data_IF_616039984379
#
_entry.id   IF_616039984379
#
_cell.length_a   1.000
_cell.length_b   1.000
_cell.length_c   1.000
_cell.angle_alpha   90.00
_cell.angle_beta   90.00
_cell.angle_gamma   90.00
#
_symmetry.space_group_name_H-M   'P 1'
#
loop_
_entity.id
_entity.type
_entity.pdbx_description
1 polymer ?
#
# COMPACT_ATOMS: atom_id res chain seq x y z
N UNK A 1 13.40 11.66 6.43
CA UNK A 1 12.03 11.85 7.08
C UNK A 1 11.48 10.26 7.66
N UNK A 2 11.94 10.86 8.86
CA UNK A 2 11.51 9.21 9.60
C UNK A 2 9.68 8.78 10.48
N UNK A 3 8.59 8.35 9.42
CA UNK A 3 8.35 7.64 9.52
C UNK A 3 7.71 6.67 10.91
N UNK A 4 7.97 7.33 11.80
CA UNK A 4 7.39 6.22 13.19
C UNK A 4 6.08 6.54 13.37
N UNK A 5 5.25 6.13 12.63
CA UNK A 5 3.83 6.13 13.17
C UNK A 5 3.37 4.61 13.98
N UNK A 6 3.54 4.64 15.34
CA UNK A 6 3.19 3.52 16.07
C UNK A 6 2.30 2.42 15.64
N UNK A 7 1.62 3.19 14.43
CA UNK A 7 0.57 2.05 14.22
C UNK A 7 0.92 2.36 12.63
N UNK A 8 0.87 1.17 12.04
CA UNK A 8 1.25 0.52 10.84
C UNK A 8 -0.15 0.84 9.70
N UNK A 9 -0.59 1.97 8.87
CA UNK A 9 -1.94 2.18 8.47
C UNK A 9 -2.03 1.65 7.09
N UNK A 10 -1.06 0.27 7.24
CA UNK A 10 -0.77 -0.44 5.28
C UNK A 10 -1.97 -1.21 5.45
N UNK A 11 -2.81 -1.78 6.18
CA UNK A 11 -3.80 -2.57 6.12
C UNK A 11 -4.98 -1.84 5.97
N UNK A 12 -5.26 -0.55 5.56
CA UNK A 12 -6.39 0.77 5.80
C UNK A 12 -6.74 0.18 4.32
N UNK A 13 -8.25 0.21 3.58
CA UNK A 13 -8.55 0.50 2.81
C UNK A 13 -7.86 1.43 1.72
N UNK A 14 -7.87 0.98 0.17
CA UNK A 14 -6.93 1.80 -0.56
C UNK A 14 -7.80 3.24 -0.97
N UNK A 15 -8.33 3.83 -0.23
CA UNK A 15 -8.96 5.18 -0.16
C UNK A 15 -8.37 6.73 -0.98
N UNK A 16 -7.17 6.11 -0.48
CA UNK A 16 -5.95 6.92 -1.15
C UNK A 16 -6.60 7.16 -2.91
N UNK A 17 -6.61 5.50 -3.57
CA UNK A 17 -6.64 5.80 -5.13
C UNK A 17 -8.02 6.41 -5.66
N UNK A 18 -9.21 6.77 -4.72
CA UNK A 18 -10.34 7.36 -4.40
C UNK A 18 -9.53 9.37 -4.45
N UNK A 19 -9.08 9.51 -4.05
CA UNK A 19 -8.55 10.65 -3.50
C UNK A 19 -7.21 11.18 -5.16
N UNK A 20 -6.82 9.88 -5.95
CA UNK A 20 -5.89 9.49 -6.80
C UNK A 20 -6.77 9.95 -8.08
N UNK A 21 -8.02 9.65 -8.38
CA UNK A 21 -8.91 9.20 -9.48
C UNK A 21 -9.41 10.31 -9.32
N UNK A 22 -10.00 11.01 -8.19
CA UNK A 22 -10.44 12.59 -8.29
C UNK A 22 -9.25 13.69 -8.75
N UNK A 23 -8.19 13.32 -8.05
CA UNK A 23 -7.14 14.36 -8.48
C UNK A 23 -6.91 14.45 -10.23
N UNK A 24 -6.45 13.27 -10.76
CA UNK A 24 -6.66 13.14 -12.39
C UNK A 24 -7.82 13.40 -13.05
N UNK A 25 -8.99 13.19 -12.88
CA UNK A 25 -10.32 13.98 -13.89
C UNK A 25 -9.90 15.43 -12.89
N UNK A 26 -9.96 15.87 -11.89
CA UNK A 26 -9.60 17.41 -11.74
C UNK A 26 -8.52 17.92 -12.86
N UNK A 27 -7.41 17.09 -12.73
CA UNK A 27 -6.02 17.87 -13.32
C UNK A 27 -6.40 17.62 -15.19
N UNK A 28 -7.71 16.33 -15.60
CA UNK A 28 -7.98 16.18 -16.87
C UNK A 28 -8.82 17.79 -17.66
N UNK A 29 -9.76 17.96 -16.43
CA UNK A 29 -10.83 18.72 -16.95
C UNK A 29 -9.90 20.20 -16.64
N UNK A 30 -8.74 20.41 -15.57
CA UNK A 30 -8.25 21.66 -16.01
C UNK A 30 -7.62 21.77 -17.62
N UNK A 31 -6.87 20.87 -17.84
CA UNK A 31 -6.36 20.55 -19.21
C UNK A 31 -7.56 21.15 -20.65
N UNK A 32 -8.36 19.94 -20.44
CA UNK A 32 -8.94 19.82 -21.53
C UNK A 32 -9.96 20.63 -21.53
N UNK A 33 -11.08 21.52 -20.25
CA UNK A 33 -11.92 22.17 -20.43
C UNK A 33 -11.91 23.59 -19.15
N UNK A 34 -10.69 24.29 -19.65
CA UNK A 34 -10.67 25.51 -18.47
C UNK A 34 -11.25 26.38 -18.74
N UNK A 35 -12.72 26.42 -19.83
CA UNK A 35 -13.52 27.31 -19.90
C UNK A 35 -14.77 27.13 -19.13
N UNK A 36 -14.73 25.54 -18.38
CA UNK A 36 -15.61 25.15 -17.83
C UNK A 36 -15.22 25.40 -16.11
N UNK A 37 -13.99 26.06 -15.84
CA UNK A 37 -13.64 26.11 -14.80
C UNK A 37 -13.76 27.97 -14.49
N UNK A 38 -13.92 28.68 -15.97
CA UNK A 38 -14.22 30.01 -15.87
C UNK A 38 -12.08 30.57 -15.48
N UNK A 39 -11.65 29.60 -15.76
CA UNK A 39 -9.94 29.64 -15.71
C UNK A 39 -9.01 30.47 -16.61
N UNK A 40 -8.47 31.73 -16.46
CA UNK A 40 -7.40 32.21 -17.17
C UNK A 40 -6.49 30.99 -17.89
N UNK A 41 -5.93 30.75 -18.59
CA UNK A 41 -5.56 29.68 -19.83
C UNK A 41 -4.27 29.23 -18.67
N UNK A 42 -3.62 30.56 -18.49
CA UNK A 42 -2.14 30.59 -17.77
C UNK A 42 -2.38 30.03 -16.42
N UNK A 43 -2.97 30.64 -15.54
CA UNK A 43 -3.48 29.56 -14.29
C UNK A 43 -3.71 27.94 -14.60
N UNK A 44 -4.51 27.74 -15.32
CA UNK A 44 -4.98 26.75 -15.69
C UNK A 44 -3.62 25.23 -16.26
N UNK A 45 -2.48 25.88 -16.61
CA UNK A 45 -1.50 24.83 -16.83
C UNK A 45 -0.67 24.67 -15.34
N UNK A 46 -0.26 25.67 -14.93
CA UNK A 46 0.06 25.65 -13.15
C UNK A 46 -0.97 24.90 -12.59
N UNK A 47 -2.18 24.75 -12.21
CA UNK A 47 -3.06 24.12 -11.62
C UNK A 47 -2.78 22.77 -12.13
N UNK A 48 -3.04 22.28 -13.61
CA UNK A 48 -2.92 21.33 -13.93
C UNK A 48 -1.65 20.38 -13.61
N UNK A 49 -0.54 21.46 -13.64
CA UNK A 49 0.43 20.92 -12.94
C UNK A 49 0.32 20.04 -11.52
N UNK A 50 0.16 21.04 -10.95
CA UNK A 50 0.33 20.77 -9.30
C UNK A 50 -0.85 19.51 -9.17
N UNK A 51 -1.87 19.61 -9.62
CA UNK A 51 -2.82 18.35 -9.78
C UNK A 51 -2.20 17.21 -10.53
N UNK A 52 -1.07 17.00 -11.19
CA UNK A 52 -0.83 16.21 -11.95
C UNK A 52 0.47 15.41 -10.94
N UNK A 53 1.19 16.15 -10.17
CA UNK A 53 2.29 15.89 -9.29
C UNK A 53 1.45 15.06 -7.54
N UNK A 54 0.69 15.48 -7.23
CA UNK A 54 -0.83 15.28 -6.35
C UNK A 54 -1.22 13.75 -6.99
N UNK A 55 -1.56 13.40 -8.13
CA UNK A 55 -2.07 12.56 -8.65
C UNK A 55 -1.19 11.68 -8.27
N UNK A 56 0.06 11.47 -9.26
CA UNK A 56 1.34 10.79 -8.89
C UNK A 56 1.69 10.11 -7.74
N UNK A 57 1.91 11.46 -6.59
CA UNK A 57 1.85 10.73 -5.28
C UNK A 57 1.03 9.83 -4.92
N UNK A 58 -0.05 10.36 -4.61
CA UNK A 58 -0.98 9.60 -4.29
C UNK A 58 -1.62 8.19 -4.71
N UNK A 59 -1.50 8.08 -6.26
CA UNK A 59 -1.36 6.54 -6.64
C UNK A 59 -0.27 5.82 -6.47
N UNK A 60 1.29 6.31 -5.79
CA UNK A 60 2.59 5.57 -5.59
C UNK A 60 1.98 4.88 -4.63
N UNK A 61 1.59 5.95 -3.59
CA UNK A 61 0.84 5.39 -2.16
C UNK A 61 0.10 4.03 -2.17
N UNK A 62 -1.11 4.11 -3.29
CA UNK A 62 -2.26 3.19 -3.12
C UNK A 62 -1.41 1.54 -3.97
N UNK A 63 -0.77 1.93 -4.62
CA UNK A 63 0.33 1.06 -5.20
C UNK A 63 1.15 0.15 -4.30
N UNK A 64 1.82 0.92 -3.25
CA UNK A 64 2.37 0.31 -2.37
C UNK A 64 1.49 -0.28 -1.17
N UNK A 65 0.52 -0.02 -1.15
CA UNK A 65 -0.65 -0.65 0.03
C UNK A 65 -0.83 -2.07 -0.79
N UNK A 66 -1.67 -1.91 -1.76
CA UNK A 66 -2.14 -2.75 -2.74
C UNK A 66 -0.47 -3.82 -3.05
N UNK A 67 0.36 -3.84 -3.08
CA UNK A 67 1.35 -4.58 -3.16
C UNK A 67 1.71 -5.41 -1.84
N UNK A 68 1.47 -4.15 -0.83
CA UNK A 68 1.73 -4.91 0.57
C UNK A 68 0.44 -5.62 0.93
N UNK A 69 -0.81 -5.51 0.88
CA UNK A 69 -1.81 -6.33 0.67
C UNK A 69 -1.81 -7.49 -0.12
N UNK A 70 -0.50 -7.73 -1.17
CA UNK A 70 -0.66 -9.00 -2.15
C UNK A 70 0.17 -10.20 -1.38
N UNK A 71 1.35 -9.48 -1.61
CA UNK A 71 2.79 -10.21 -0.59
C UNK A 71 2.05 -10.69 0.85
N UNK A 72 0.90 -9.91 1.75
CA UNK A 72 0.67 -10.91 2.66
C UNK A 72 -0.16 -11.62 2.04
N UNK A 73 -0.90 -11.69 1.36
CA UNK A 73 -2.36 -13.14 0.87
C UNK A 73 -1.20 -14.31 0.33
N UNK A 74 0.34 -14.17 0.08
CA UNK A 74 1.14 -15.10 -1.02
C UNK A 74 2.08 -15.88 0.46
N UNK A 75 2.01 -16.74 0.75
CA UNK A 75 3.00 -17.40 1.61
C UNK A 75 4.24 -18.06 1.07
N UNK A 76 5.09 -17.43 1.19
CA UNK A 76 6.65 -17.95 0.54
C UNK A 76 6.48 -20.08 1.11
N UNK A 77 6.96 -20.55 -0.41
CA UNK A 77 7.02 -21.80 -0.65
C UNK A 77 7.96 -22.53 0.66
N UNK A 78 7.19 -23.42 1.54
CA UNK A 78 8.47 -23.84 2.29
C UNK A 78 8.59 -25.52 1.52
N UNK A 79 9.60 -25.82 1.62
CA UNK A 79 10.14 -26.86 0.94
C UNK A 79 11.68 -27.39 1.65
N UNK A 80 11.31 -28.60 2.14
CA UNK A 80 12.66 -29.60 3.08
C UNK A 80 12.69 -30.54 2.70
N UNK A 81 13.64 -30.98 2.90
CA UNK A 81 13.85 -32.84 2.44
C UNK A 81 13.76 -33.71 3.56
N UNK A 82 13.28 -34.67 3.23
CA UNK A 82 12.76 -35.88 4.70
C UNK A 82 14.29 -36.10 5.33
N UNK A 83 15.23 -35.38 5.01
CA UNK A 83 16.52 -36.51 5.55
C UNK A 83 16.88 -35.23 6.08
N UNK A 84 16.69 -33.76 6.12
CA UNK A 84 16.94 -32.74 6.78
C UNK A 84 16.03 -32.55 7.99
N UNK A 85 15.11 -33.01 8.24
CA UNK A 85 14.26 -32.98 9.38
C UNK A 85 14.76 -33.47 10.51
N UNK A 86 15.05 -32.03 11.67
CA UNK A 86 15.74 -32.86 12.60
C UNK A 86 14.00 -33.33 13.35
N UNK A 87 15.49 -34.41 14.47
CA UNK A 87 15.11 -35.69 15.20
C UNK A 87 14.99 -35.66 16.14
N UNK A 88 14.36 -35.50 17.65
CA UNK A 88 14.25 -35.51 19.02
C UNK A 88 13.22 -36.30 19.54
N UNK A 89 13.64 -37.32 20.41
CA UNK A 89 13.19 -38.38 21.31
C UNK A 89 12.64 -36.76 22.39
N UNK A 90 12.50 -35.73 22.72
CA UNK A 90 11.52 -35.17 23.43
C UNK A 90 10.59 -33.91 22.58
N UNK A 91 11.02 -33.35 21.85
CA UNK A 91 10.24 -32.55 20.88
C UNK A 91 10.28 -33.22 18.94
N UNK A 92 8.51 -32.76 18.88
CA UNK A 92 8.74 -32.66 17.27
C UNK A 92 8.58 -31.57 16.77
N UNK A 93 8.96 -31.77 15.21
CA UNK A 93 9.15 -30.85 14.60
C UNK A 93 8.02 -30.57 13.45
N UNK A 94 7.48 -29.43 14.04
CA UNK A 94 6.19 -29.20 13.27
C UNK A 94 6.34 -28.41 11.48
N UNK A 95 7.33 -27.88 11.47
CA UNK A 95 7.56 -26.60 10.67
C UNK A 95 8.14 -25.32 10.74
N UNK A 96 8.13 -24.65 10.03
CA UNK A 96 8.26 -23.06 10.06
C UNK A 96 7.44 -22.44 10.40
N UNK A 97 7.49 -22.26 11.51
CA UNK A 97 6.68 -21.19 12.68
C UNK A 97 7.04 -19.99 12.28
N UNK A 98 7.00 -18.74 13.27
CA UNK A 98 7.69 -17.52 13.62
C UNK A 98 7.53 -17.08 14.99
N UNK A 99 8.47 -16.20 15.03
CA UNK A 99 8.05 -15.88 16.75
C UNK A 99 6.85 -14.58 16.48
N UNK A 100 5.82 -14.76 17.31
CA UNK A 100 4.95 -13.80 17.75
C UNK A 100 5.52 -12.61 18.21
N UNK A 101 4.98 -11.52 18.03
CA UNK A 101 5.36 -9.92 18.12
C UNK A 101 4.43 -8.95 18.13
N UNK A 102 4.93 -8.30 19.17
CA UNK A 102 3.68 -6.69 19.07
C UNK A 102 3.04 -6.55 17.73
N UNK A 103 4.12 -6.31 16.72
CA UNK A 103 3.43 -5.76 15.24
C UNK A 103 2.51 -6.94 14.93
N UNK A 104 2.92 -8.10 14.88
CA UNK A 104 1.63 -9.39 15.08
C UNK A 104 0.66 -9.27 15.21
N UNK A 105 0.10 -8.94 16.55
CA UNK A 105 -0.66 -8.63 17.30
C UNK A 105 -1.71 -7.60 16.81
N UNK A 106 -0.74 -6.32 16.08
CA UNK A 106 -1.90 -5.24 15.73
C UNK A 106 -2.00 -5.67 14.27
N UNK A 107 -1.17 -6.14 13.80
CA UNK A 107 -1.67 -6.68 12.20
C UNK A 107 -2.96 -7.31 12.01
N UNK A 108 -2.94 -8.22 13.00
CA UNK A 108 -4.08 -9.61 13.21
C UNK A 108 -5.41 -8.49 13.83
N UNK A 109 -5.26 -7.05 14.58
CA UNK A 109 -6.49 -7.04 15.29
C UNK A 109 -6.83 -5.47 13.74
N UNK A 110 -6.13 -5.13 13.14
CA UNK A 110 -6.48 -4.34 11.91
C UNK A 110 -7.44 -5.21 10.75
N UNK A 111 -7.34 -6.15 10.70
CA UNK A 111 -8.00 -7.30 10.10
C UNK A 111 -9.45 -7.73 10.76
N UNK A 112 -9.66 -7.34 11.60
CA UNK A 112 -11.02 -7.26 12.43
C UNK A 112 -11.37 -6.29 12.50
#
# INVERSE_FOLDING_TARGET
MSRRYVVEALLRPAVELNTALVSVVAAFVCLRAPWAIALAPSVSYVMGGGFAVLAIMRTWQGIQVIRYRRNLRRLPRYQMSTRHIPVSHRQLFLGRGFRWQQKHTQRLQDTR
#
